data_IF_517497029088
#
_entry.id   IF_517497029088
#
_cell.length_a   1.000
_cell.length_b   1.000
_cell.length_c   1.000
_cell.angle_alpha   90.00
_cell.angle_beta   90.00
_cell.angle_gamma   90.00
#
_symmetry.space_group_name_H-M   'P 1'
#
loop_
_entity.id
_entity.type
_entity.pdbx_description
1 polymer ?
#
# COMPACT_ATOMS: atom_id res chain seq x y z
N UNK A 1 14.38 -28.70 -47.33
CA UNK A 1 13.05 -27.94 -47.15
C UNK A 1 11.61 -29.40 -46.80
N UNK A 2 11.93 -29.43 -45.42
CA UNK A 2 10.64 -30.04 -44.85
C UNK A 2 10.15 -29.23 -43.43
N UNK A 3 9.23 -28.77 -43.62
CA UNK A 3 8.85 -27.68 -42.53
C UNK A 3 8.18 -29.07 -41.01
N UNK A 4 8.61 -28.79 -40.10
CA UNK A 4 7.97 -29.55 -39.04
C UNK A 4 6.97 -28.07 -38.45
N UNK A 5 5.92 -28.41 -38.71
CA UNK A 5 4.85 -27.01 -38.03
C UNK A 5 4.57 -27.41 -36.10
N UNK A 6 4.69 -25.97 -36.31
CA UNK A 6 4.15 -25.36 -34.78
C UNK A 6 2.88 -25.89 -34.47
N UNK A 7 2.94 -26.98 -33.05
CA UNK A 7 1.51 -27.13 -32.42
C UNK A 7 1.52 -26.07 -31.27
N UNK A 8 0.73 -25.15 -31.70
CA UNK A 8 0.04 -24.16 -30.23
C UNK A 8 -0.94 -24.54 -29.80
N UNK A 9 -0.34 -25.38 -28.23
CA UNK A 9 -1.42 -25.08 -27.55
C UNK A 9 -2.77 -23.79 -27.43
N UNK A 10 -4.10 -24.10 -28.26
CA UNK A 10 -4.66 -23.21 -27.96
C UNK A 10 -5.53 -23.81 -26.41
N UNK A 11 -5.34 -22.80 -25.42
CA UNK A 11 -6.08 -22.95 -24.21
C UNK A 11 -7.72 -22.52 -25.03
N UNK A 12 -8.29 -23.61 -24.46
CA UNK A 12 -10.06 -23.82 -24.48
C UNK A 12 -10.94 -22.43 -23.78
N UNK A 13 -11.07 -21.66 -24.67
CA UNK A 13 -12.00 -20.60 -24.38
C UNK A 13 -13.45 -21.25 -23.52
N UNK A 14 -13.46 -21.81 -22.29
CA UNK A 14 -14.87 -21.91 -21.99
C UNK A 14 -15.70 -21.81 -21.79
N UNK A 15 -16.91 -21.74 -22.94
CA UNK A 15 -18.16 -21.42 -23.11
C UNK A 15 -19.28 -21.79 -21.96
N UNK A 16 -19.03 -21.65 -20.64
CA UNK A 16 -19.34 -20.78 -19.52
C UNK A 16 -20.20 -19.82 -19.36
N UNK A 17 -21.33 -19.88 -18.56
CA UNK A 17 -21.46 -18.25 -18.10
C UNK A 17 -20.70 -17.84 -16.97
N UNK A 18 -20.50 -16.72 -17.18
CA UNK A 18 -19.48 -15.87 -16.37
C UNK A 18 -20.48 -16.17 -14.50
N UNK A 19 -18.98 -16.46 -13.96
CA UNK A 19 -19.49 -17.17 -12.53
C UNK A 19 -20.03 -15.93 -11.70
N UNK A 20 -20.60 -16.03 -10.56
CA UNK A 20 -21.56 -14.64 -9.83
C UNK A 20 -20.37 -13.49 -9.42
N UNK A 21 -19.18 -14.50 -8.88
CA UNK A 21 -18.18 -13.54 -8.40
C UNK A 21 -17.31 -12.88 -9.82
N UNK A 22 -17.56 -13.39 -11.02
CA UNK A 22 -17.34 -12.50 -12.36
C UNK A 22 -17.86 -11.56 -12.36
N UNK A 23 -19.27 -11.65 -12.41
CA UNK A 23 -20.30 -10.87 -12.99
C UNK A 23 -20.31 -9.76 -11.60
N UNK A 24 -20.39 -9.75 -10.57
CA UNK A 24 -19.85 -9.17 -9.82
C UNK A 24 -18.77 -8.21 -9.81
N UNK A 25 -17.42 -8.11 -10.08
CA UNK A 25 -16.59 -7.55 -10.14
C UNK A 25 -16.34 -7.04 -11.82
N UNK A 26 -16.76 -7.05 -12.59
CA UNK A 26 -17.56 -6.72 -13.64
C UNK A 26 -18.42 -5.73 -14.02
N UNK A 27 -19.22 -5.95 -13.42
CA UNK A 27 -20.90 -5.04 -13.29
C UNK A 27 -20.30 -4.02 -12.17
N UNK A 28 -19.35 -4.02 -11.39
CA UNK A 28 -19.27 -2.86 -9.63
C UNK A 28 -19.00 -1.44 -10.86
N UNK A 29 -20.36 -0.84 -9.84
CA UNK A 29 -20.09 0.69 -10.57
C UNK A 29 -19.19 1.52 -10.06
N UNK A 30 -17.91 1.81 -10.89
CA UNK A 30 -16.30 2.22 -9.94
C UNK A 30 -16.80 3.61 -9.67
N UNK A 31 -17.36 4.19 -9.95
CA UNK A 31 -17.88 5.74 -9.97
C UNK A 31 -18.02 5.82 -8.37
N UNK A 32 -19.63 5.31 -8.41
CA UNK A 32 -20.15 5.22 -6.90
C UNK A 32 -19.52 4.44 -5.41
N UNK A 33 -18.45 3.25 -5.94
CA UNK A 33 -17.71 3.26 -5.00
C UNK A 33 -16.22 4.05 -4.63
N UNK A 34 -15.77 4.56 -5.65
CA UNK A 34 -14.65 5.52 -4.97
C UNK A 34 -15.30 6.70 -4.72
N UNK A 35 -16.61 7.50 -4.96
CA UNK A 35 -17.43 8.60 -4.23
C UNK A 35 -17.40 7.76 -2.78
N UNK A 36 -18.12 6.71 -2.59
CA UNK A 36 -18.31 6.22 -0.74
C UNK A 36 -17.30 6.16 -0.42
N UNK A 37 -16.25 5.67 -0.60
CA UNK A 37 -15.00 5.63 -0.12
C UNK A 37 -14.33 6.98 0.01
N UNK A 38 -14.29 8.21 -0.57
CA UNK A 38 -14.20 9.45 -0.61
C UNK A 38 -15.16 10.74 0.60
N UNK A 39 -15.97 9.88 0.27
CA UNK A 39 -17.21 10.75 1.39
C UNK A 39 -16.52 9.80 3.02
N UNK A 40 -16.52 8.67 2.89
CA UNK A 40 -15.82 8.19 4.12
C UNK A 40 -14.62 9.09 4.70
N UNK A 41 -13.67 9.17 3.99
CA UNK A 41 -12.52 9.50 4.12
C UNK A 41 -12.52 11.50 4.63
N UNK A 42 -13.40 12.04 3.70
CA UNK A 42 -13.68 13.35 3.93
C UNK A 42 -13.95 13.21 5.36
N UNK A 43 -14.53 12.55 5.75
CA UNK A 43 -15.54 12.55 7.47
C UNK A 43 -14.42 12.20 8.51
N UNK A 44 -13.06 11.02 7.87
CA UNK A 44 -12.04 10.74 8.73
C UNK A 44 -11.37 12.28 8.64
N UNK A 45 -11.40 12.80 7.62
CA UNK A 45 -10.16 13.93 7.93
C UNK A 45 -11.08 15.51 8.53
N UNK A 46 -12.00 15.36 8.46
CA UNK A 46 -13.29 16.26 9.19
C UNK A 46 -12.81 15.91 10.89
N UNK A 47 -13.39 14.87 10.90
CA UNK A 47 -13.06 14.08 12.73
C UNK A 47 -11.22 14.39 13.31
N UNK A 48 -10.86 14.30 12.68
CA UNK A 48 -9.09 14.30 12.88
C UNK A 48 -8.93 15.91 13.03
N UNK A 49 -9.45 16.64 12.40
CA UNK A 49 -9.35 18.23 12.41
C UNK A 49 -9.69 18.79 14.06
N UNK A 50 -10.99 17.91 13.39
CA UNK A 50 -12.17 18.54 15.39
C UNK A 50 -11.35 17.67 16.38
N UNK A 51 -10.05 17.08 16.19
CA UNK A 51 -9.85 15.94 17.27
C UNK A 51 -10.93 14.84 18.22
N UNK A 52 -11.14 14.48 17.13
CA UNK A 52 -12.48 13.70 17.89
C UNK A 52 -12.08 12.04 17.30
N UNK A 53 -10.92 11.65 17.98
CA UNK A 53 -9.95 10.30 17.68
C UNK A 53 -10.89 9.30 17.94
N UNK A 54 -12.11 9.17 18.99
CA UNK A 54 -12.75 7.91 18.99
C UNK A 54 -13.55 7.73 17.57
N UNK A 55 -14.13 8.88 17.49
CA UNK A 55 -15.20 8.90 15.74
C UNK A 55 -14.25 8.55 14.85
N UNK A 56 -13.22 8.78 14.59
CA UNK A 56 -11.98 8.83 13.78
C UNK A 56 -11.46 7.49 13.45
N UNK A 57 -11.71 6.42 15.56
CA UNK A 57 -11.14 5.16 14.49
C UNK A 57 -12.54 4.55 14.38
N UNK A 58 -13.53 4.92 14.51
CA UNK A 58 -15.09 4.34 14.26
C UNK A 58 -14.70 4.00 12.83
N UNK A 59 -14.86 5.41 12.31
CA UNK A 59 -15.21 5.66 10.76
C UNK A 59 -13.43 5.01 9.82
N UNK A 60 -12.40 4.97 10.42
CA UNK A 60 -11.42 3.82 9.87
C UNK A 60 -11.93 2.14 10.10
N UNK A 61 -12.39 1.72 11.30
CA UNK A 61 -13.34 0.38 11.85
C UNK A 61 -14.42 0.36 10.27
N UNK A 62 -15.16 1.46 10.20
CA UNK A 62 -16.33 1.56 9.03
C UNK A 62 -15.51 1.21 7.68
N UNK A 63 -14.61 2.40 7.22
CA UNK A 63 -14.13 2.57 6.45
C UNK A 63 -13.32 0.86 5.49
N UNK A 64 -12.52 0.26 6.42
CA UNK A 64 -11.93 -1.32 6.40
C UNK A 64 -12.76 -2.61 6.44
N UNK A 65 -13.76 -2.14 6.82
CA UNK A 65 -15.12 -2.94 6.62
C UNK A 65 -15.92 -2.96 5.17
N UNK A 66 -16.01 -2.02 4.82
CA UNK A 66 -17.02 -1.77 3.63
C UNK A 66 -17.01 -2.43 2.06
N UNK A 67 -17.80 -2.76 1.76
CA UNK A 67 -17.65 -3.64 0.49
C UNK A 67 -16.25 -2.47 -0.58
N UNK A 68 -16.81 -1.30 -0.70
CA UNK A 68 -16.52 -0.28 -1.46
C UNK A 68 -14.72 -0.11 -1.28
N UNK A 69 -14.59 -0.09 0.42
CA UNK A 69 -13.29 0.28 0.38
C UNK A 69 -12.15 -1.21 -0.32
N UNK A 70 -13.03 -2.30 0.10
CA UNK A 70 -11.95 -3.63 -0.05
C UNK A 70 -11.76 -4.03 -1.13
N UNK A 71 -13.39 -3.34 -2.44
CA UNK A 71 -13.17 -3.30 -4.17
C UNK A 71 -11.81 -2.49 -4.05
N UNK A 72 -11.77 -1.17 -3.80
CA UNK A 72 -10.67 -0.57 -4.63
C UNK A 72 -9.50 -0.79 -3.92
N UNK A 73 -9.42 -1.35 -2.78
CA UNK A 73 -7.81 -1.92 -2.22
C UNK A 73 -7.32 -3.33 -3.24
N UNK A 74 -8.39 -3.85 -3.40
CA UNK A 74 -8.33 -5.47 -4.91
C UNK A 74 -7.91 -4.49 -6.03
N UNK A 75 -8.37 -3.33 -6.00
CA UNK A 75 -8.65 -2.88 -7.74
C UNK A 75 -6.95 -2.02 -7.81
N UNK A 76 -6.74 -1.73 -6.53
CA UNK A 76 -5.49 -0.72 -6.48
C UNK A 76 -4.34 -2.26 -6.60
N UNK A 77 -4.86 -3.41 -5.99
CA UNK A 77 -3.65 -3.98 -5.83
C UNK A 77 -2.99 -4.83 -7.47
N UNK A 78 -4.49 -4.86 -8.14
CA UNK A 78 -4.68 -5.86 -9.29
C UNK A 78 -3.94 -5.00 -10.48
N UNK A 79 -3.54 -3.78 -10.22
CA UNK A 79 -3.63 -2.85 -11.81
C UNK A 79 -1.87 -2.29 -11.27
N UNK A 80 -1.69 -2.53 -10.10
CA UNK A 80 -0.37 -1.87 -10.39
C UNK A 80 0.66 -2.89 -11.11
N UNK A 81 1.99 -2.01 -11.27
CA UNK A 81 3.13 -2.70 -12.08
C UNK A 81 3.32 -4.23 -11.22
N UNK A 82 3.19 -4.36 -9.71
CA UNK A 82 3.75 -5.50 -9.37
C UNK A 82 2.62 -6.47 -9.48
N UNK A 83 1.44 -6.87 -10.58
CA UNK A 83 0.31 -7.23 -10.42
C UNK A 83 0.55 -8.69 -10.32
N UNK A 84 1.88 -8.51 -11.10
CA UNK A 84 2.06 -10.53 -11.68
C UNK A 84 3.38 -11.14 -10.29
N UNK A 85 3.75 -10.19 -9.65
CA UNK A 85 4.32 -10.88 -8.82
C UNK A 85 3.72 -11.57 -7.62
N UNK A 86 3.82 -13.01 -7.36
CA UNK A 86 3.36 -13.47 -6.41
C UNK A 86 4.29 -12.82 -5.26
N UNK A 87 3.73 -13.73 -3.81
CA UNK A 87 4.53 -13.67 -2.50
C UNK A 87 4.88 -14.85 -2.08
N UNK A 88 5.13 -15.35 -1.24
CA UNK A 88 5.80 -16.57 -0.86
C UNK A 88 4.26 -17.94 -0.61
N UNK A 89 3.14 -17.33 -1.29
CA UNK A 89 1.91 -18.39 -1.39
C UNK A 89 2.11 -18.73 -3.09
N UNK A 90 3.15 -18.12 -3.60
CA UNK A 90 2.85 -18.26 -5.41
C UNK A 90 1.78 -17.73 -5.81
N UNK A 91 0.22 -17.10 -5.12
CA UNK A 91 -0.59 -16.48 -5.64
C UNK A 91 -0.72 -15.02 -6.40
N UNK A 92 -1.42 -14.90 -7.14
CA UNK A 92 -1.58 -13.83 -8.28
C UNK A 92 -3.02 -14.15 -8.37
N UNK A 93 -4.25 -12.95 -8.61
CA UNK A 93 -5.43 -12.68 -8.70
C UNK A 93 -5.19 -11.67 -10.32
N UNK A 94 -5.45 -12.55 -11.12
CA UNK A 94 -5.97 -12.26 -12.74
C UNK A 94 -6.77 -11.95 -13.15
N UNK A 95 -8.00 -13.37 -12.83
CA UNK A 95 -8.91 -13.29 -13.05
C UNK A 95 -9.97 -12.21 -12.53
N UNK A 96 -11.28 -12.03 -12.70
CA UNK A 96 -12.22 -11.17 -12.15
C UNK A 96 -12.63 -12.38 -11.23
N UNK A 97 -12.86 -13.38 -11.01
CA UNK A 97 -13.55 -14.51 -10.04
C UNK A 97 -12.66 -13.80 -8.80
N UNK A 98 -11.55 -14.11 -9.26
CA UNK A 98 -10.03 -14.44 -8.20
C UNK A 98 -9.81 -12.96 -7.59
N UNK A 99 -9.97 -11.67 -8.03
CA UNK A 99 -9.87 -10.55 -6.95
C UNK A 99 -11.34 -10.38 -6.62
N UNK A 100 -12.58 -11.40 -6.81
CA UNK A 100 -13.78 -10.84 -5.85
C UNK A 100 -13.84 -12.02 -4.71
N UNK A 101 -13.08 -13.19 -5.45
CA UNK A 101 -12.86 -14.24 -3.95
C UNK A 101 -11.63 -13.47 -3.11
N UNK A 102 -10.84 -13.06 -3.68
CA UNK A 102 -9.67 -12.40 -2.86
C UNK A 102 -10.03 -10.95 -2.05
N UNK A 103 -11.39 -10.38 -2.51
CA UNK A 103 -12.04 -9.34 -1.67
C UNK A 103 -12.26 -10.12 -0.29
N UNK A 104 -13.27 -11.35 -0.72
CA UNK A 104 -14.01 -11.87 0.45
C UNK A 104 -13.51 -12.52 1.76
N UNK A 105 -12.13 -12.76 1.04
CA UNK A 105 -10.94 -13.20 2.14
C UNK A 105 -10.62 -12.03 2.65
N UNK A 106 -10.70 -10.56 2.95
CA UNK A 106 -10.29 -9.91 3.47
C UNK A 106 -10.52 -9.69 4.65
N UNK A 107 -10.76 -10.87 5.77
CA UNK A 107 -11.71 -10.69 7.03
C UNK A 107 -10.16 -10.08 8.45
N UNK A 108 -10.89 -9.27 8.81
CA UNK A 108 -9.73 -8.83 9.85
C UNK A 108 -9.85 -9.60 10.86
N UNK A 109 -10.28 -10.56 11.39
CA UNK A 109 -10.52 -11.48 12.96
C UNK A 109 -9.79 -12.72 12.54
N UNK A 110 -9.66 -13.21 10.99
CA UNK A 110 -9.32 -14.67 10.71
C UNK A 110 -7.96 -14.37 9.76
N UNK A 111 -7.34 -13.03 9.81
CA UNK A 111 -6.06 -12.32 8.69
C UNK A 111 -4.88 -12.58 9.60
N UNK A 112 -4.17 -13.87 8.98
CA UNK A 112 -2.66 -13.88 9.50
C UNK A 112 -2.00 -13.25 7.69
N UNK A 113 -1.05 -12.43 8.83
CA UNK A 113 0.11 -12.09 7.75
C UNK A 113 1.00 -13.24 7.17
N UNK A 114 1.73 -13.61 5.98
CA UNK A 114 2.54 -14.19 5.53
C UNK A 114 4.10 -13.47 6.20
N UNK A 115 5.13 -14.27 5.37
CA UNK A 115 6.65 -13.60 5.78
C UNK A 115 6.75 -13.07 4.18
N UNK A 116 7.79 -11.95 3.61
CA UNK A 116 7.10 -11.61 2.66
C UNK A 116 8.79 -12.29 1.81
N UNK A 117 8.10 -12.49 0.51
CA UNK A 117 9.05 -13.48 -0.39
C UNK A 117 10.45 -12.25 -0.44
N UNK A 118 11.64 -12.41 -0.45
CA UNK A 118 12.80 -11.39 -0.73
C UNK A 118 13.38 -11.55 -2.07
N UNK A 119 13.38 -10.75 -3.04
CA UNK A 119 13.85 -10.09 -4.17
C UNK A 119 14.66 -9.52 -4.43
N UNK A 120 16.12 -9.68 -5.32
CA UNK A 120 17.00 -8.57 -5.13
C UNK A 120 17.11 -7.53 -6.71
N UNK A 121 16.84 -6.52 -6.83
CA UNK A 121 16.91 -5.70 -7.65
C UNK A 121 17.88 -4.62 -7.78
N UNK A 122 18.79 -4.81 -8.94
CA UNK A 122 20.19 -4.54 -9.42
C UNK A 122 19.86 -3.03 -9.22
N UNK A 123 21.03 -2.10 -8.33
CA UNK A 123 21.22 -0.77 -8.29
C UNK A 123 22.40 -0.43 -9.23
N UNK A 124 22.27 1.09 -10.07
CA UNK A 124 23.51 1.26 -11.01
C UNK A 124 24.36 1.06 -10.55
N UNK A 125 25.08 1.04 -9.11
CA UNK A 125 26.71 1.24 -8.43
C UNK A 125 26.89 -0.34 -8.25
N UNK A 126 26.24 -1.54 -8.69
CA UNK A 126 26.29 -2.38 -8.62
C UNK A 126 25.85 -3.21 -7.64
N UNK A 127 25.17 -2.30 -6.46
CA UNK A 127 25.02 -2.92 -5.49
C UNK A 127 23.31 -3.81 -5.50
N UNK A 128 22.87 -4.64 -4.28
CA UNK A 128 21.57 -5.30 -4.89
C UNK A 128 20.60 -4.47 -3.26
N UNK A 129 19.72 -3.78 -4.22
CA UNK A 129 18.39 -3.48 -2.91
C UNK A 129 17.42 -4.56 -3.00
N UNK A 130 17.32 -4.87 -1.87
CA UNK A 130 16.61 -6.31 -1.47
C UNK A 130 15.05 -6.13 -1.26
N UNK A 131 14.27 -6.62 -2.17
CA UNK A 131 12.90 -5.78 -1.49
C UNK A 131 11.80 -7.24 -1.34
N UNK A 132 10.76 -6.66 -0.40
CA UNK A 132 10.42 -7.75 0.30
C UNK A 132 8.67 -7.81 -0.49
N UNK A 133 8.45 -8.84 -1.01
CA UNK A 133 6.93 -8.90 -1.81
C UNK A 133 6.09 -9.96 -0.78
N UNK A 134 5.18 -9.06 -0.54
CA UNK A 134 4.00 -9.20 0.44
C UNK A 134 2.80 -10.26 -0.63
N UNK A 135 2.18 -11.49 0.10
CA UNK A 135 1.41 -12.10 -0.80
C UNK A 135 0.33 -11.30 -0.47
N UNK A 136 -0.57 -11.47 -2.10
CA UNK A 136 -2.01 -10.40 -2.51
C UNK A 136 -2.77 -9.91 -1.21
N UNK A 137 -3.30 -11.00 -0.39
CA UNK A 137 -3.86 -10.83 0.60
C UNK A 137 -3.25 -9.61 1.22
N UNK A 138 -1.98 -9.48 1.93
CA UNK A 138 -1.39 -8.77 2.69
C UNK A 138 -1.45 -7.51 1.68
N UNK A 139 -0.85 -7.41 0.89
CA UNK A 139 -0.97 -6.15 -0.14
C UNK A 139 -2.15 -5.50 -0.51
N UNK A 140 -3.62 -6.26 -0.28
CA UNK A 140 -4.67 -5.76 -0.37
C UNK A 140 -5.03 -4.86 0.80
N UNK A 141 -4.88 -5.71 2.22
CA UNK A 141 -4.61 -5.73 3.23
C UNK A 141 -4.26 -3.85 3.78
N UNK A 142 -3.10 -4.26 3.14
CA UNK A 142 -2.16 -2.42 3.93
C UNK A 142 -3.12 -1.68 2.66
N UNK A 143 -3.08 -2.18 1.49
CA UNK A 143 -3.61 -0.95 0.39
C UNK A 143 -5.22 -0.34 0.84
N UNK A 144 -5.83 -1.50 1.39
CA UNK A 144 -7.57 -0.59 2.29
C UNK A 144 -6.65 -0.32 3.81
N UNK A 145 -5.89 -0.43 4.55
CA UNK A 145 -5.60 0.82 5.56
C UNK A 145 -4.86 2.26 5.01
N UNK A 146 -4.11 1.81 4.10
CA UNK A 146 -3.83 3.02 3.03
C UNK A 146 -4.43 4.05 3.18
N UNK A 147 -5.98 3.83 2.88
CA UNK A 147 -7.12 4.56 1.87
C UNK A 147 -7.92 4.85 3.72
N UNK A 148 -7.49 4.60 4.96
CA UNK A 148 -7.87 4.79 6.15
C UNK A 148 -7.16 5.64 6.62
N UNK A 149 -6.07 5.50 6.40
CA UNK A 149 -5.07 6.26 6.97
C UNK A 149 -4.20 7.70 6.47
N UNK A 150 -5.14 7.57 5.14
CA UNK A 150 -4.19 8.86 3.72
C UNK A 150 -5.27 9.76 4.77
N UNK A 151 -6.36 9.96 4.94
CA UNK A 151 -7.32 11.21 5.43
C UNK A 151 -6.85 12.07 7.33
N UNK A 152 -6.03 11.23 7.80
CA UNK A 152 -5.65 11.16 8.85
C UNK A 152 -4.29 11.81 8.44
N UNK A 153 -3.40 11.35 7.92
CA UNK A 153 -2.42 11.76 7.47
C UNK A 153 -1.80 13.26 6.87
N UNK A 154 -2.96 13.21 5.96
CA UNK A 154 -2.71 14.83 4.74
C UNK A 154 -3.57 15.65 6.04
N UNK A 155 -3.74 15.55 7.15
CA UNK A 155 -4.87 16.39 7.96
C UNK A 155 -3.32 16.91 8.93
N UNK A 156 -2.86 16.22 9.31
CA UNK A 156 -1.70 16.45 10.44
C UNK A 156 -0.60 16.45 9.53
N UNK A 157 -0.23 16.15 8.44
CA UNK A 157 1.28 16.67 7.85
C UNK A 157 1.50 17.93 7.76
N UNK A 158 2.88 18.23 7.88
CA UNK A 158 3.08 19.64 7.57
C UNK A 158 2.98 20.59 5.50
N UNK A 159 2.54 21.70 5.57
CA UNK A 159 2.43 22.08 4.60
C UNK A 159 3.36 22.16 3.65
N UNK A 160 4.24 21.61 3.86
CA UNK A 160 5.49 21.87 3.83
C UNK A 160 6.69 20.39 3.05
N UNK A 161 6.08 19.60 3.82
CA UNK A 161 6.02 18.23 3.25
C UNK A 161 5.58 17.77 1.60
N UNK A 162 6.23 17.44 0.99
CA UNK A 162 5.96 17.17 -0.46
C UNK A 162 5.98 15.46 -0.31
N UNK A 163 6.91 14.97 0.05
CA UNK A 163 7.00 13.45 -0.49
C UNK A 163 5.27 12.15 0.16
N UNK A 164 5.35 11.85 -1.16
CA UNK A 164 4.48 10.73 -0.98
C UNK A 164 3.34 10.61 -0.64
N UNK A 165 2.74 12.36 -0.78
CA UNK A 165 1.71 12.83 -0.77
C UNK A 165 0.50 12.79 -1.93
N UNK A 166 -0.58 12.51 -1.53
CA UNK A 166 -1.63 12.60 -3.04
C UNK A 166 -1.92 14.18 -3.58
N UNK A 167 -1.58 14.69 -4.88
CA UNK A 167 -1.58 15.90 -5.34
C UNK A 167 -0.43 16.88 -5.13
N UNK A 168 0.63 16.36 -4.55
CA UNK A 168 1.91 16.73 -4.12
C UNK A 168 2.58 16.16 -5.07
N UNK A 169 3.55 17.24 -5.62
CA UNK A 169 5.08 16.87 -6.96
C UNK A 169 6.11 16.91 -6.40
N UNK A 170 7.48 16.83 -7.03
CA UNK A 170 8.76 17.21 -6.68
C UNK A 170 8.71 18.60 -7.41
N UNK A 171 8.09 19.26 -8.29
CA UNK A 171 7.87 19.94 -9.10
C UNK A 171 7.38 21.29 -7.99
N UNK A 172 6.27 21.03 -7.05
CA UNK A 172 6.00 22.02 -5.63
C UNK A 172 7.03 22.45 -5.20
N UNK A 173 7.56 21.05 -4.58
CA UNK A 173 8.93 21.33 -3.85
C UNK A 173 10.17 22.05 -4.20
N UNK A 174 10.39 22.28 -5.72
CA UNK A 174 10.91 23.18 -6.35
C UNK A 174 10.50 24.63 -6.46
N UNK A 175 9.23 24.69 -7.07
CA UNK A 175 8.77 26.01 -6.65
C UNK A 175 8.65 26.49 -5.40
N UNK A 176 8.71 26.19 -4.14
CA UNK A 176 8.76 26.02 -2.75
C UNK A 176 10.41 26.84 -3.07
N UNK A 177 10.89 26.37 -2.82
CA UNK A 177 12.38 26.47 -3.15
C UNK A 177 13.39 27.61 -3.83
N UNK A 178 12.39 28.08 -5.07
CA UNK A 178 12.50 28.74 -5.62
C UNK A 178 11.75 30.45 -5.17
N UNK A 179 10.60 29.95 -4.77
CA UNK A 179 10.17 31.14 -3.79
C UNK A 179 10.85 31.66 -2.72
N UNK A 180 11.57 30.92 -1.63
CA UNK A 180 11.64 30.76 -0.87
C UNK A 180 13.53 31.76 -0.63
N UNK A 181 14.17 31.16 -1.94
CA UNK A 181 15.42 31.02 -1.99
C UNK A 181 16.18 32.16 -3.03
N UNK A 182 14.87 32.77 -3.79
CA UNK A 182 15.55 33.97 -5.08
C UNK A 182 14.77 34.82 -4.68
N UNK A 183 14.50 35.29 -3.51
CA UNK A 183 14.59 36.91 -3.12
C UNK A 183 15.91 37.58 -2.33
N UNK A 184 16.15 39.02 -2.71
CA UNK A 184 17.52 39.63 -1.94
C UNK A 184 17.46 39.36 -0.57
N UNK A 185 16.70 38.83 0.01
CA UNK A 185 16.75 38.92 1.42
C UNK A 185 16.70 37.28 1.58
N UNK A 186 17.10 36.42 1.04
CA UNK A 186 17.08 34.81 1.10
C UNK A 186 18.41 34.14 1.73
N UNK A 187 17.74 33.09 2.75
CA UNK A 187 19.29 32.69 3.14
C UNK A 187 20.32 32.45 2.41
N UNK A 188 21.24 32.00 2.82
CA UNK A 188 22.89 32.32 2.49
C UNK A 188 23.46 30.88 2.33
N UNK A 189 22.85 30.15 3.34
CA UNK A 189 23.27 29.12 3.38
C UNK A 189 22.03 27.99 3.34
N UNK A 190 22.19 26.45 3.18
CA UNK A 190 20.84 25.28 2.84
C UNK A 190 21.88 24.09 3.71
N UNK A 191 21.35 23.47 4.90
CA UNK A 191 21.49 22.50 5.45
C UNK A 191 20.97 21.01 4.66
N UNK A 192 21.77 20.46 4.21
CA UNK A 192 21.19 19.27 3.69
C UNK A 192 21.80 18.36 4.41
N UNK A 193 20.39 17.10 4.69
CA UNK A 193 20.48 16.36 5.62
C UNK A 193 19.92 15.12 4.73
N UNK A 194 20.09 14.02 5.23
CA UNK A 194 19.62 12.78 4.63
C UNK A 194 19.90 11.45 6.18
N UNK A 195 18.73 10.94 5.89
CA UNK A 195 18.40 9.75 7.30
C UNK A 195 18.56 8.52 6.36
N UNK A 196 19.89 8.27 6.94
CA UNK A 196 20.80 6.78 6.63
C UNK A 196 19.38 6.06 7.26
N UNK A 197 19.28 4.92 6.32
CA UNK A 197 18.45 3.38 6.73
C UNK A 197 17.15 3.84 7.13
N UNK A 198 16.00 4.70 6.57
CA UNK A 198 15.03 5.33 7.32
C UNK A 198 14.03 4.74 7.37
N UNK A 199 13.68 3.35 6.76
CA UNK A 199 13.06 2.35 6.33
C UNK A 199 13.19 0.94 7.42
N UNK A 200 14.61 1.06 7.30
CA UNK A 200 15.48 -0.37 8.31
C UNK A 200 15.47 -0.06 9.63
N UNK A 201 15.41 1.16 9.93
CA UNK A 201 15.87 1.44 11.14
C UNK A 201 14.57 2.01 11.86
N UNK A 202 13.25 2.48 11.91
CA UNK A 202 11.88 2.51 12.58
C UNK A 202 12.18 1.27 13.48
N UNK A 203 11.14 1.96 14.83
CA UNK A 203 11.38 1.32 16.27
C UNK A 203 9.87 0.47 16.37
N UNK A 204 9.27 -0.61 16.32
CA UNK A 204 7.94 -1.09 16.13
C UNK A 204 7.62 -0.61 17.37
N UNK A 205 7.94 -0.04 18.45
CA UNK A 205 7.22 0.45 19.89
C UNK A 205 6.85 1.97 19.25
N UNK A 206 7.91 2.43 18.26
CA UNK A 206 7.03 3.72 18.26
C UNK A 206 5.67 3.88 17.14
N UNK A 207 5.97 2.70 16.13
CA UNK A 207 4.98 2.37 14.99
C UNK A 207 3.68 2.46 15.98
N UNK A 208 3.69 1.37 16.49
CA UNK A 208 2.38 0.95 17.57
C UNK A 208 2.18 1.62 18.55
N UNK A 209 2.74 2.26 18.90
CA UNK A 209 2.37 4.03 19.61
C UNK A 209 1.40 4.86 18.86
N UNK A 210 2.05 5.43 18.11
CA UNK A 210 1.62 6.70 17.26
C UNK A 210 1.24 6.75 16.08
N UNK A 211 1.15 5.08 15.30
CA UNK A 211 0.13 5.12 13.83
C UNK A 211 -1.48 4.31 14.30
N UNK A 212 -2.19 5.56 13.70
CA UNK A 212 -3.57 5.55 14.61
C UNK A 212 -4.24 4.78 13.34
N UNK A 213 -4.04 3.52 14.27
CA UNK A 213 -4.92 1.88 12.75
C UNK A 213 -4.84 0.89 13.90
N UNK A 214 -5.22 -0.16 13.77
CA UNK A 214 -5.64 -1.64 14.18
C UNK A 214 -4.30 -2.02 14.78
N UNK A 215 -3.72 -2.22 16.08
CA UNK A 215 -2.53 -2.38 15.99
C UNK A 215 -2.52 -3.90 16.34
N UNK A 216 -3.23 -4.58 16.22
CA UNK A 216 -3.39 -6.23 15.98
C UNK A 216 -2.73 -6.08 14.88
N UNK A 217 -3.35 -5.97 13.19
CA UNK A 217 -2.75 -5.89 12.55
C UNK A 217 -1.78 -5.48 11.76
N UNK A 218 -1.40 -4.26 12.45
CA UNK A 218 -0.50 -3.45 12.64
C UNK A 218 1.50 -4.43 13.27
N UNK A 219 0.70 -4.64 14.47
CA UNK A 219 1.87 -5.46 15.09
C UNK A 219 2.38 -7.05 14.06
N UNK A 220 0.59 -7.66 13.48
CA UNK A 220 0.82 -9.05 12.75
C UNK A 220 2.10 -8.62 11.47
N UNK A 221 2.00 -7.48 11.02
CA UNK A 221 2.61 -7.22 9.72
C UNK A 221 4.58 -7.05 10.05
N UNK A 222 4.09 -6.26 11.09
CA UNK A 222 6.05 -5.93 11.58
C UNK A 222 6.57 -7.57 12.11
N UNK A 223 5.45 -7.90 12.59
CA UNK A 223 6.42 -9.34 13.19
C UNK A 223 6.38 -10.26 11.78
N UNK A 224 6.09 -10.41 10.63
CA UNK A 224 5.45 -11.15 9.54
C UNK A 224 7.12 -11.78 9.07
N UNK A 225 8.27 -11.09 9.62
CA UNK A 225 9.57 -12.10 8.76
C UNK A 225 9.64 -11.76 7.31
N UNK A 226 10.32 -12.21 6.71
CA UNK A 226 11.00 -12.41 5.04
C UNK A 226 11.53 -14.08 5.14
N UNK A 227 11.01 -14.38 3.70
CA UNK A 227 11.79 -15.53 3.17
C UNK A 227 13.20 -15.23 2.53
N UNK A 228 14.21 -15.73 2.67
CA UNK A 228 15.24 -15.25 1.77
C UNK A 228 16.26 -16.81 1.92
N UNK A 229 16.19 -17.34 0.42
CA UNK A 229 16.64 -18.66 -0.28
C UNK A 229 15.94 -20.00 0.74
N UNK A 230 14.90 -19.29 0.94
CA UNK A 230 14.10 -20.83 1.48
C UNK A 230 14.37 -20.72 3.20
N UNK A 231 15.24 -19.39 3.70
CA UNK A 231 15.28 -19.41 5.11
C UNK A 231 14.08 -18.11 5.57
N UNK A 232 13.41 -18.56 6.71
CA UNK A 232 12.72 -17.88 7.21
C UNK A 232 13.47 -16.87 8.41
N UNK A 233 13.42 -16.16 7.97
CA UNK A 233 14.00 -14.28 9.00
C UNK A 233 13.42 -14.14 9.99
N UNK A 234 13.80 -13.40 10.94
CA UNK A 234 12.44 -12.23 11.92
C UNK A 234 13.05 -10.99 11.32
N UNK A 235 12.07 -10.08 11.24
CA UNK A 235 12.26 -8.65 11.24
C UNK A 235 12.43 -8.26 12.55
N UNK A 236 13.54 -7.43 13.27
CA UNK A 236 14.08 -6.94 14.33
C UNK A 236 13.77 -5.42 14.61
N UNK A 237 13.95 -5.07 13.08
CA UNK A 237 13.59 -3.55 13.31
C UNK A 237 13.18 -3.25 11.66
N UNK A 238 12.31 -1.98 11.86
CA UNK A 238 11.72 -1.69 9.94
C UNK A 238 10.70 -2.03 9.50
N UNK A 239 10.58 -1.46 8.26
CA UNK A 239 9.29 -1.33 7.75
C UNK A 239 9.87 -2.48 6.72
N UNK A 240 9.03 -3.75 6.10
CA UNK A 240 9.30 -4.38 4.69
C UNK A 240 9.60 -3.06 3.66
N UNK A 241 10.90 -2.78 2.79
CA UNK A 241 10.48 -2.54 1.93
C UNK A 241 9.55 -3.10 0.84
N UNK A 242 8.77 -2.41 -0.09
CA UNK A 242 7.65 -3.56 -0.39
C UNK A 242 6.12 -3.58 -0.34
N UNK A 243 6.39 -2.82 0.92
CA UNK A 243 4.65 -2.68 1.35
C UNK A 243 3.96 -1.31 0.64
N UNK A 244 2.46 -1.95 0.87
CA UNK A 244 2.20 -0.63 0.43
C UNK A 244 1.86 0.44 1.26
N UNK A 245 1.88 0.10 2.39
CA UNK A 245 1.28 0.86 3.46
C UNK A 245 3.30 1.15 4.10
N UNK A 246 4.35 1.35 3.87
CA UNK A 246 5.68 1.52 3.97
C UNK A 246 5.43 3.03 3.87
N UNK A 247 4.86 3.86 2.89
CA UNK A 247 5.46 5.46 2.28
C UNK A 247 4.15 6.27 3.53
N UNK A 248 3.04 5.34 4.00
CA UNK A 248 2.18 6.00 4.43
C UNK A 248 2.48 6.08 5.94
N UNK A 249 3.04 5.15 6.28
CA UNK A 249 3.90 4.56 7.99
C UNK A 249 4.64 6.13 8.21
N UNK A 250 5.67 5.93 6.82
CA UNK A 250 6.52 7.48 7.47
C UNK A 250 6.27 8.32 7.12
N UNK A 251 5.48 9.06 6.00
CA UNK A 251 4.40 9.85 6.27
C UNK A 251 3.93 10.30 7.75
N UNK A 252 3.19 9.59 8.29
CA UNK A 252 2.83 10.08 9.84
C UNK A 252 4.01 9.75 10.78
N UNK A 253 5.32 9.69 10.70
CA UNK A 253 6.23 9.55 11.23
C UNK A 253 7.24 10.51 10.75
N UNK A 254 7.39 11.72 9.96
CA UNK A 254 8.34 12.57 9.63
C UNK A 254 7.22 13.82 9.29
N UNK A 255 5.82 13.61 9.54
CA UNK A 255 5.25 14.67 9.28
C UNK A 255 4.45 15.42 10.62
#
# INVERSE_FOLDING_TARGET
>A
MTAIGSAAKTDAIGTGAPSHAERMWLQANWGLIKEEVKRLQARIAKATMEGRWGKVKALQHLLTRSHSGKMLAVKRVTENRGKRMPGVDGKIWVTPAAKWSGMESMRHRSYRALPLRRIYIPKSNGQKRPLGIPRMLCRSMQALWKLALEPVSESMADPNSYGFRPNRSTADAIEYCFITLAKRRSPVWVLEGDIRGCFDNFSHEWMLKNIPMDKTILRRWLQAGFIDEGTLFATKAGTPQGGIIAPATTEQTLG
#
